data_IF_850932404700
#
_entry.id   IF_850932404700
#
_cell.length_a   1.000
_cell.length_b   1.000
_cell.length_c   1.000
_cell.angle_alpha   90.00
_cell.angle_beta   90.00
_cell.angle_gamma   90.00
#
_symmetry.space_group_name_H-M   'P 1'
#
loop_
_entity.id
_entity.type
_entity.pdbx_description
1 polymer ?
#
# COMPACT_ATOMS: atom_id res chain seq x y z
N UNK A 1 -3.51 23.22 -15.28
CA UNK A 1 -2.25 22.54 -15.09
C UNK A 1 -2.32 21.49 -13.77
N UNK A 2 -3.49 21.16 -13.05
CA UNK A 2 -3.70 20.87 -11.70
C UNK A 2 -3.75 19.22 -12.18
N UNK A 3 -4.81 19.11 -12.84
CA UNK A 3 -5.03 17.69 -13.65
C UNK A 3 -4.27 16.39 -13.65
N UNK A 4 -3.24 17.26 -14.49
CA UNK A 4 -2.22 16.09 -14.83
C UNK A 4 -1.33 16.00 -13.59
N UNK A 5 -1.43 16.48 -12.72
CA UNK A 5 -0.68 16.42 -11.26
C UNK A 5 -1.07 15.71 -10.28
N UNK A 6 -2.80 15.71 -10.33
CA UNK A 6 -3.57 14.97 -9.83
C UNK A 6 -3.56 13.32 -10.12
N UNK A 7 -3.18 13.35 -11.28
CA UNK A 7 -3.23 12.02 -11.81
C UNK A 7 -2.16 11.21 -11.55
N UNK A 8 -0.93 11.67 -11.76
CA UNK A 8 0.23 11.58 -11.42
C UNK A 8 0.41 11.12 -10.30
N UNK A 9 -0.16 11.51 -9.14
CA UNK A 9 0.20 11.73 -8.17
C UNK A 9 -0.74 10.05 -7.38
N UNK A 10 -2.12 10.22 -7.86
CA UNK A 10 -2.83 9.08 -8.27
C UNK A 10 -1.98 7.74 -8.35
N UNK A 11 -1.41 7.76 -9.91
CA UNK A 11 -0.42 6.92 -10.05
C UNK A 11 0.94 6.33 -9.60
N UNK A 12 1.47 7.15 -8.85
CA UNK A 12 2.53 7.00 -7.79
C UNK A 12 1.84 6.45 -6.29
N UNK A 13 0.52 6.95 -6.16
CA UNK A 13 -0.06 5.92 -4.99
C UNK A 13 -0.71 4.73 -5.17
N UNK A 14 -0.80 4.24 -6.47
CA UNK A 14 -1.06 2.99 -7.12
C UNK A 14 -0.14 1.60 -7.03
N UNK A 15 1.11 2.64 -7.19
CA UNK A 15 2.73 1.52 -7.63
C UNK A 15 2.83 1.50 -6.29
N UNK A 16 2.65 2.42 -5.31
CA UNK A 16 3.52 2.37 -3.69
C UNK A 16 2.54 1.19 -2.77
N UNK A 17 1.12 1.35 -3.18
CA UNK A 17 -0.02 0.00 -2.80
C UNK A 17 0.16 -1.07 -3.76
N UNK A 18 0.73 -1.30 -4.41
CA UNK A 18 1.06 -2.56 -5.31
C UNK A 18 2.12 -3.50 -4.60
N UNK A 19 3.31 -2.45 -4.31
CA UNK A 19 4.55 -2.78 -3.75
C UNK A 19 4.19 -3.57 -2.40
N UNK A 20 3.20 -3.18 -1.69
CA UNK A 20 2.59 -3.47 -0.15
C UNK A 20 2.35 -4.70 -0.48
N UNK A 21 1.08 -4.14 -1.41
CA UNK A 21 0.54 -5.63 -1.44
C UNK A 21 1.12 -7.08 -1.75
N UNK A 22 1.71 -6.59 -2.71
CA UNK A 22 1.88 -7.63 -3.84
C UNK A 22 3.70 -8.35 -3.86
N UNK A 23 4.18 -7.69 -3.05
CA UNK A 23 6.24 -8.39 -2.92
C UNK A 23 6.29 -9.42 -2.68
N UNK A 24 5.09 -9.82 -1.79
CA UNK A 24 6.06 -11.33 -1.20
C UNK A 24 4.32 -12.45 -1.79
N UNK A 25 4.15 -12.33 -2.84
CA UNK A 25 2.61 -12.68 -3.35
C UNK A 25 2.92 -14.06 -4.06
N UNK A 26 4.19 -14.14 -4.49
CA UNK A 26 4.74 -15.84 -5.08
C UNK A 26 5.18 -16.24 -3.93
N UNK A 27 5.45 -15.84 -3.03
CA UNK A 27 6.11 -16.58 -1.64
C UNK A 27 4.57 -17.22 -0.50
N UNK A 28 3.38 -16.35 -0.59
CA UNK A 28 1.94 -16.92 -0.30
C UNK A 28 1.64 -17.68 -1.03
N UNK A 29 1.56 -17.91 -2.24
CA UNK A 29 0.86 -18.83 -2.76
C UNK A 29 1.51 -19.81 -3.19
N UNK A 30 3.06 -20.04 -2.78
CA UNK A 30 3.95 -21.27 -2.74
C UNK A 30 3.62 -21.79 -1.16
N UNK A 31 3.54 -21.31 -0.27
CA UNK A 31 2.65 -21.41 0.90
C UNK A 31 1.60 -22.23 1.06
N UNK A 32 0.58 -21.41 0.61
CA UNK A 32 -0.82 -21.87 0.38
C UNK A 32 -0.81 -23.27 -0.63
N UNK A 33 -0.27 -23.90 -1.80
CA UNK A 33 0.19 -25.04 -2.41
C UNK A 33 0.64 -25.55 -1.51
N UNK A 34 1.80 -25.74 -0.86
CA UNK A 34 2.38 -26.41 0.21
C UNK A 34 1.03 -26.80 1.46
N UNK A 35 0.23 -26.32 2.07
CA UNK A 35 -0.61 -26.38 2.71
C UNK A 35 -2.15 -27.02 1.78
N UNK A 36 -1.88 -27.29 0.42
CA UNK A 36 -3.22 -27.96 0.01
C UNK A 36 -4.49 -26.78 0.08
N UNK A 37 -3.97 -25.57 -0.13
CA UNK A 37 -5.03 -24.40 -0.22
C UNK A 37 -5.52 -23.72 -1.00
N UNK A 38 -5.50 -24.86 -2.38
CA UNK A 38 -5.56 -24.68 -4.23
C UNK A 38 -6.36 -23.40 -4.23
N UNK A 39 -8.07 -23.00 -3.49
CA UNK A 39 -8.74 -21.78 -3.98
C UNK A 39 -8.09 -20.94 -3.60
N UNK A 40 -7.56 -20.87 -2.01
CA UNK A 40 -6.66 -19.63 -1.70
C UNK A 40 -5.15 -18.84 -3.16
N UNK A 41 -4.55 -20.01 -3.01
CA UNK A 41 -3.60 -19.57 -3.82
C UNK A 41 -3.99 -19.08 -5.00
N UNK A 42 -5.37 -19.92 -5.61
CA UNK A 42 -5.58 -19.60 -7.16
C UNK A 42 -6.30 -17.78 -7.03
N UNK A 43 -6.66 -17.82 -5.63
CA UNK A 43 -7.58 -16.18 -5.44
C UNK A 43 -6.13 -15.52 -5.31
N UNK A 44 -4.88 -15.39 -4.88
CA UNK A 44 -3.78 -14.81 -4.59
C UNK A 44 -3.40 -14.37 -6.20
N UNK A 45 -3.43 -15.54 -6.73
CA UNK A 45 -2.59 -15.07 -7.94
C UNK A 45 -3.48 -14.52 -8.88
N UNK A 46 -5.07 -14.22 -8.80
CA UNK A 46 -5.97 -13.75 -9.68
C UNK A 46 -5.97 -12.04 -9.12
N UNK A 47 -5.49 -12.25 -7.89
CA UNK A 47 -5.33 -10.86 -7.16
C UNK A 47 -4.16 -10.25 -8.15
N UNK A 48 -3.40 -10.59 -7.67
CA UNK A 48 -1.69 -9.97 -8.67
C UNK A 48 -1.82 -10.15 -10.03
N UNK A 49 -2.04 -10.92 -10.67
CA UNK A 49 -3.24 -10.56 -12.36
C UNK A 49 -3.74 -9.32 -12.06
N UNK A 50 -4.51 -8.96 -11.65
CA UNK A 50 -5.35 -7.64 -11.51
C UNK A 50 -4.62 -6.59 -11.31
N UNK A 51 -3.98 -6.87 -9.91
CA UNK A 51 -3.06 -5.15 -9.58
C UNK A 51 -1.92 -5.24 -10.76
N UNK A 52 -1.05 -6.23 -11.28
CA UNK A 52 -0.52 -6.24 -12.54
C UNK A 52 -1.16 -5.80 -13.56
N UNK A 53 -2.16 -5.74 -13.90
CA UNK A 53 -2.93 -5.24 -15.07
C UNK A 53 -3.09 -3.81 -14.93
N UNK A 54 -3.32 -3.45 -13.49
CA UNK A 54 -3.80 -1.58 -13.23
C UNK A 54 -2.96 -1.24 -13.45
N UNK A 55 -1.20 -1.75 -13.11
CA UNK A 55 0.17 -0.48 -13.19
C UNK A 55 0.87 -0.99 -14.27
N UNK A 56 0.13 -1.61 -15.28
CA UNK A 56 0.73 -1.96 -16.53
C UNK A 56 1.91 -2.65 -16.83
N UNK A 57 2.17 -3.78 -15.74
CA UNK A 57 3.15 -4.92 -15.58
C UNK A 57 2.84 -5.93 -16.61
N UNK A 58 2.65 -5.52 -18.03
CA UNK A 58 2.25 -6.68 -19.01
C UNK A 58 3.07 -8.34 -18.24
N UNK A 59 4.31 -8.07 -18.34
CA UNK A 59 4.93 -9.58 -18.11
C UNK A 59 4.52 -10.48 -16.79
N UNK A 60 4.28 -9.35 -15.77
CA UNK A 60 3.84 -10.08 -14.76
C UNK A 60 2.40 -10.61 -14.68
N UNK A 61 1.74 -9.70 -15.18
CA UNK A 61 0.35 -9.98 -15.38
C UNK A 61 -0.20 -11.48 -16.27
N UNK A 62 0.80 -11.50 -17.32
CA UNK A 62 0.80 -12.79 -18.49
C UNK A 62 1.19 -13.81 -17.77
N UNK A 63 2.06 -14.36 -16.91
CA UNK A 63 2.83 -15.10 -16.19
C UNK A 63 1.85 -15.68 -15.09
N UNK A 64 0.85 -14.49 -13.96
CA UNK A 64 -0.04 -14.75 -13.65
C UNK A 64 -1.07 -15.37 -13.73
N UNK A 65 -1.46 -15.29 -14.57
CA UNK A 65 -2.54 -15.47 -15.41
C UNK A 65 -2.25 -17.13 -15.84
N UNK A 66 -0.95 -17.48 -16.02
CA UNK A 66 -0.51 -18.76 -16.61
C UNK A 66 -0.26 -19.24 -14.96
N UNK A 67 0.00 -19.12 -13.95
CA UNK A 67 -0.12 -19.69 -12.49
C UNK A 67 -1.43 -20.04 -12.02
N UNK A 68 -2.33 -18.80 -12.08
CA UNK A 68 -3.77 -18.74 -11.99
C UNK A 68 -4.16 -19.73 -12.88
N UNK A 69 -4.13 -19.99 -13.87
CA UNK A 69 -4.66 -21.50 -14.69
C UNK A 69 -4.36 -22.93 -14.28
N UNK A 70 -3.15 -22.65 -14.22
CA UNK A 70 -2.58 -24.04 -13.58
C UNK A 70 -2.66 -24.46 -12.51
N UNK A 71 -3.18 -23.53 -11.50
CA UNK A 71 -3.75 -24.03 -9.99
C UNK A 71 -5.21 -24.00 -10.17
N UNK A 72 -5.74 -23.88 -10.86
CA UNK A 72 -7.16 -23.82 -11.43
C UNK A 72 -7.53 -25.35 -11.68
N UNK A 73 -6.55 -25.47 -12.48
CA UNK A 73 -6.89 -27.34 -13.48
C UNK A 73 -5.38 -28.53 -12.52
N UNK A 74 -5.31 -27.79 -11.29
CA UNK A 74 -4.75 -28.77 -10.46
C UNK A 74 -2.99 -29.22 -11.48
N UNK A 75 -2.34 -28.89 -12.34
CA UNK A 75 -1.63 -28.76 -12.98
C UNK A 75 -0.20 -28.72 -11.91
N UNK A 76 0.74 -28.97 -12.58
CA UNK A 76 2.60 -28.44 -11.62
C UNK A 76 2.93 -27.03 -12.26
N UNK A 77 2.80 -26.53 -11.07
CA UNK A 77 3.21 -25.02 -11.26
C UNK A 77 4.59 -24.86 -10.63
N UNK A 78 5.04 -25.51 -10.76
CA UNK A 78 6.42 -25.83 -10.07
C UNK A 78 7.70 -25.08 -10.66
N UNK A 79 7.46 -24.73 -12.05
CA UNK A 79 8.67 -24.23 -13.22
C UNK A 79 7.70 -22.59 -13.81
N UNK A 80 6.73 -22.07 -13.13
CA UNK A 80 6.08 -20.70 -13.37
C UNK A 80 6.36 -20.02 -12.79
N UNK A 81 6.04 -20.57 -11.10
CA UNK A 81 6.06 -19.76 -9.83
C UNK A 81 7.45 -18.88 -10.10
N UNK A 82 8.70 -19.93 -9.64
CA UNK A 82 9.59 -19.12 -9.94
C UNK A 82 10.06 -18.41 -11.30
N UNK A 83 9.47 -18.11 -12.10
CA UNK A 83 9.54 -17.32 -13.32
C UNK A 83 8.75 -16.10 -13.15
N UNK A 84 7.37 -15.90 -12.05
CA UNK A 84 6.67 -14.92 -12.24
C UNK A 84 7.01 -14.05 -10.58
N UNK A 85 7.66 -15.05 -10.16
CA UNK A 85 8.35 -14.42 -8.64
C UNK A 85 9.82 -13.28 -9.31
N UNK A 86 10.50 -14.00 -10.48
CA UNK A 86 12.08 -13.08 -10.69
C UNK A 86 11.09 -11.99 -11.56
N UNK A 87 10.04 -11.77 -12.48
CA UNK A 87 9.87 -10.87 -13.43
C UNK A 87 8.89 -9.74 -12.28
N UNK A 88 8.09 -10.68 -11.34
CA UNK A 88 7.84 -9.49 -9.80
C UNK A 88 8.92 -9.15 -9.24
N UNK A 89 9.82 -9.03 -8.64
CA UNK A 89 10.73 -8.91 -8.58
C UNK A 89 11.70 -7.84 -9.14
N UNK A 90 11.37 -8.20 -10.34
CA UNK A 90 12.08 -6.89 -11.43
C UNK A 90 11.11 -5.84 -11.46
N UNK A 91 9.80 -6.19 -11.60
CA UNK A 91 8.80 -5.22 -11.82
C UNK A 91 9.09 -3.92 -10.49
N UNK A 92 9.04 -4.67 -9.31
CA UNK A 92 9.39 -4.07 -7.83
C UNK A 92 10.16 -3.11 -7.69
N UNK A 93 11.39 -4.05 -8.20
CA UNK A 93 12.72 -2.86 -8.53
C UNK A 93 12.34 -1.78 -9.01
N UNK A 94 12.18 -1.87 -10.42
CA UNK A 94 11.74 -1.02 -11.06
C UNK A 94 11.22 -0.01 -10.53
N UNK A 95 9.82 -0.19 -9.59
CA UNK A 95 9.21 0.85 -8.97
C UNK A 95 9.56 1.54 -7.88
N UNK A 96 10.53 0.63 -7.34
CA UNK A 96 11.17 1.40 -6.25
C UNK A 96 12.16 2.01 -6.53
N UNK A 97 12.83 1.78 -7.56
CA UNK A 97 13.63 2.85 -8.35
C UNK A 97 13.00 4.40 -8.86
N UNK A 98 11.61 3.64 -9.63
CA UNK A 98 11.43 5.12 -10.01
C UNK A 98 10.24 5.81 -8.98
N UNK A 99 10.05 5.55 -7.66
CA UNK A 99 9.44 6.22 -6.81
C UNK A 99 10.43 6.37 -6.13
N UNK A 100 12.30 6.54 -6.19
CA UNK A 100 13.20 6.45 -5.66
C UNK A 100 14.09 7.85 -6.83
N UNK A 101 13.64 7.83 -7.64
CA UNK A 101 13.90 9.03 -8.47
C UNK A 101 13.11 9.88 -8.77
N UNK A 102 11.89 9.64 -8.63
CA UNK A 102 10.53 10.59 -8.25
C UNK A 102 10.81 11.77 -7.03
N UNK A 103 11.44 10.61 -5.95
CA UNK A 103 11.60 11.36 -4.83
C UNK A 103 13.15 12.10 -4.97
N UNK A 104 13.78 11.70 -5.77
CA UNK A 104 15.13 12.89 -6.00
C UNK A 104 14.28 13.99 -6.70
N UNK A 105 13.72 14.23 -7.33
CA UNK A 105 13.34 15.04 -8.36
C UNK A 105 12.53 16.06 -7.20
N UNK A 106 12.14 15.37 -6.55
CA UNK A 106 11.45 16.02 -5.28
C UNK A 106 12.97 16.55 -4.47
N UNK A 107 13.84 17.65 -4.35
CA UNK A 107 14.75 17.85 -3.21
C UNK A 107 14.47 17.11 -2.23
N UNK A 108 15.25 16.85 -1.53
CA UNK A 108 14.20 15.65 0.07
C UNK A 108 13.73 16.86 0.70
N UNK A 109 12.97 16.57 0.84
CA UNK A 109 11.87 17.11 1.86
C UNK A 109 12.54 16.05 2.95
N UNK A 110 13.71 16.77 3.42
CA UNK A 110 13.59 16.96 4.96
C UNK A 110 12.32 16.93 5.45
N UNK A 111 11.47 15.25 5.97
CA UNK A 111 10.48 15.39 6.43
C UNK A 111 10.05 16.79 6.94
N UNK A 112 9.29 17.50 6.43
CA UNK A 112 9.16 19.19 7.11
C UNK A 112 9.14 18.74 8.38
N UNK A 113 10.61 19.85 8.77
CA UNK A 113 10.52 20.08 10.39
C UNK A 113 9.51 20.73 10.38
N UNK A 114 8.34 20.05 11.16
CA UNK A 114 7.22 21.11 11.13
C UNK A 114 7.31 21.11 13.02
N UNK A 115 7.32 22.90 13.08
CA UNK A 115 8.05 22.80 14.20
C UNK A 115 7.09 22.36 14.94
N UNK A 116 7.32 21.55 16.62
CA UNK A 116 6.60 21.46 17.30
C UNK A 116 5.06 21.77 17.97
N UNK A 117 4.94 23.34 17.65
CA UNK A 117 3.68 23.89 17.44
C UNK A 117 2.58 23.32 16.59
N UNK A 118 3.43 23.74 15.01
CA UNK A 118 2.57 23.10 14.12
C UNK A 118 2.16 21.18 13.82
N UNK A 119 2.85 20.59 14.24
CA UNK A 119 2.55 19.23 14.89
C UNK A 119 1.64 19.46 15.86
N UNK A 120 2.09 19.94 17.05
CA UNK A 120 0.59 20.10 18.05
C UNK A 120 -0.73 20.49 16.93
N UNK A 121 -0.64 21.93 16.27
CA UNK A 121 -2.01 21.96 15.89
C UNK A 121 -2.49 21.30 15.09
N UNK A 122 -1.63 20.13 14.25
CA UNK A 122 -2.05 19.25 13.07
C UNK A 122 -3.00 18.09 14.11
N UNK A 123 -2.25 17.60 15.18
CA UNK A 123 -2.92 16.56 15.97
C UNK A 123 -4.18 17.56 16.75
N UNK A 124 -4.20 18.54 17.50
CA UNK A 124 -5.38 19.23 17.75
C UNK A 124 -6.44 18.93 16.69
N UNK A 125 -6.43 19.78 15.29
CA UNK A 125 -7.26 19.39 14.12
C UNK A 125 -7.51 17.92 14.15
N UNK A 126 -6.57 17.38 14.25
CA UNK A 126 -6.96 15.75 13.82
C UNK A 126 -7.99 15.16 14.71
N UNK A 127 -7.91 15.75 15.94
CA UNK A 127 -8.37 15.21 17.58
C UNK A 127 -10.05 15.99 17.59
N UNK A 128 -9.79 17.16 17.04
CA UNK A 128 -10.68 17.85 16.39
C UNK A 128 -12.23 17.23 16.19
N UNK A 129 -11.58 16.93 14.32
CA UNK A 129 -12.29 16.43 13.36
C UNK A 129 -12.86 14.63 13.66
N UNK A 130 -12.11 14.32 14.73
CA UNK A 130 -12.36 12.76 15.46
C UNK A 130 -13.14 12.68 16.11
N UNK A 131 -13.50 13.87 17.14
CA UNK A 131 -14.72 14.15 18.14
C UNK A 131 -15.49 14.30 17.76
N UNK A 132 -15.76 14.87 16.76
CA UNK A 132 -17.10 15.62 16.37
C UNK A 132 -17.44 15.23 14.94
N UNK A 133 -16.74 13.47 14.90
CA UNK A 133 -17.09 12.76 13.80
C UNK A 133 -17.62 13.25 12.52
N UNK A 134 -16.44 14.06 12.01
CA UNK A 134 -16.28 14.74 10.38
C UNK A 134 -15.26 13.94 9.54
N UNK A 135 -15.99 13.36 8.59
CA UNK A 135 -15.50 12.71 7.59
C UNK A 135 -13.99 13.67 6.83
N UNK A 136 -13.72 14.86 7.53
CA UNK A 136 -12.64 15.63 7.03
C UNK A 136 -11.45 14.90 7.64
N UNK A 137 -11.57 14.39 8.36
CA UNK A 137 -10.46 13.43 9.50
C UNK A 137 -10.15 12.62 8.46
N UNK A 138 -10.61 12.30 7.46
CA UNK A 138 -10.22 11.26 6.35
C UNK A 138 -9.35 11.55 5.61
N UNK A 139 -9.35 12.55 5.38
CA UNK A 139 -8.71 13.68 4.68
C UNK A 139 -7.79 14.12 4.75
N UNK A 140 -7.82 14.44 6.26
CA UNK A 140 -6.44 14.85 7.09
C UNK A 140 -5.28 14.06 7.37
N UNK A 141 -5.79 12.89 7.98
CA UNK A 141 -4.83 11.53 8.06
C UNK A 141 -3.71 11.33 6.56
N UNK A 142 -5.08 11.34 5.54
CA UNK A 142 -4.31 10.75 4.07
C UNK A 142 -3.15 12.36 4.10
N UNK A 143 -3.59 13.20 3.90
CA UNK A 143 -2.91 14.04 3.49
C UNK A 143 -1.78 14.37 3.91
N UNK A 144 -1.51 14.06 5.35
CA UNK A 144 -0.47 14.51 6.75
C UNK A 144 0.22 13.09 6.98
N UNK A 145 -0.48 11.93 6.39
CA UNK A 145 0.39 10.48 6.13
C UNK A 145 1.63 10.93 6.93
N UNK A 146 2.60 11.10 5.89
CA UNK A 146 4.15 10.72 6.49
C UNK A 146 4.47 11.70 7.55
N UNK A 147 3.70 12.87 8.32
CA UNK A 147 4.17 13.77 9.40
C UNK A 147 3.89 12.64 10.40
N UNK A 148 1.96 12.15 10.47
CA UNK A 148 1.46 11.41 11.52
C UNK A 148 2.37 10.18 11.80
N UNK A 149 3.15 9.46 10.50
CA UNK A 149 3.91 8.40 10.73
C UNK A 149 4.79 8.55 11.44
N UNK A 150 6.03 9.42 11.07
CA UNK A 150 6.69 10.00 11.54
C UNK A 150 6.86 10.50 13.11
N UNK A 151 5.69 11.14 13.84
CA UNK A 151 5.44 11.56 15.38
C UNK A 151 5.03 10.64 16.22
N UNK A 152 3.54 9.47 15.47
CA UNK A 152 3.13 8.73 16.19
C UNK A 152 4.00 7.34 16.05
N UNK A 153 4.81 7.23 15.27
CA UNK A 153 5.19 5.81 14.23
C UNK A 153 4.22 4.93 13.76
N UNK A 154 4.79 4.46 12.77
CA UNK A 154 4.11 3.78 11.59
C UNK A 154 2.77 3.08 12.06
N UNK A 155 3.06 2.22 13.41
CA UNK A 155 2.59 0.95 13.91
C UNK A 155 1.07 1.69 14.10
N UNK A 156 1.20 3.09 14.72
CA UNK A 156 0.42 4.01 15.56
C UNK A 156 -0.47 4.28 14.86
N UNK A 157 -0.24 4.89 13.32
CA UNK A 157 -0.61 5.44 12.15
C UNK A 157 -1.64 5.02 11.67
N UNK A 158 -0.97 3.46 11.31
CA UNK A 158 -1.67 2.84 10.71
C UNK A 158 -3.07 1.95 11.57
N UNK A 159 -2.77 2.05 13.14
CA UNK A 159 -4.20 1.78 13.45
C UNK A 159 -5.24 2.85 13.35
N UNK A 160 -4.62 4.38 13.55
CA UNK A 160 -5.56 5.51 13.63
C UNK A 160 -6.26 5.58 11.95
N UNK A 161 -5.19 5.49 11.06
CA UNK A 161 -5.45 5.46 9.71
C UNK A 161 -6.74 4.43 9.28
N UNK A 162 -6.35 3.23 9.82
CA UNK A 162 -7.59 1.97 9.59
C UNK A 162 -8.67 2.44 10.54
N UNK A 163 -8.69 3.01 11.64
CA UNK A 163 -9.63 3.28 12.35
C UNK A 163 -10.52 4.35 11.76
N UNK A 164 -10.05 5.35 11.40
CA UNK A 164 -10.58 6.31 10.49
C UNK A 164 -11.40 6.15 8.91
N UNK A 165 -10.97 5.57 8.67
CA UNK A 165 -11.04 5.08 7.24
C UNK A 165 -12.59 3.95 7.32
N UNK A 166 -12.55 2.90 8.52
CA UNK A 166 -13.49 2.46 8.85
C UNK A 166 -15.06 3.58 9.30
N UNK A 167 -14.39 5.03 9.69
CA UNK A 167 -15.32 5.90 10.34
C UNK A 167 -15.76 5.33 11.70
N UNK A 168 -14.54 4.37 12.26
CA UNK A 168 -14.32 4.48 13.78
C UNK A 168 -13.81 5.38 14.13
N UNK A 169 -14.24 6.24 14.34
CA UNK A 169 -13.42 7.47 15.11
C UNK A 169 -13.11 7.41 16.49
N UNK A 170 -13.76 6.53 17.04
CA UNK A 170 -13.77 6.70 18.73
C UNK A 170 -12.24 5.32 18.80
N UNK A 171 -12.23 4.23 18.29
CA UNK A 171 -10.61 3.58 18.03
C UNK A 171 -9.49 4.36 17.39
N UNK A 172 -10.02 5.19 16.79
CA UNK A 172 -8.46 6.33 16.20
C UNK A 172 -8.37 7.37 17.13
N UNK A 173 -9.46 7.86 17.99
CA UNK A 173 -8.80 8.64 19.06
C UNK A 173 -8.36 8.01 20.10
N UNK A 174 -8.79 6.78 20.70
CA UNK A 174 -8.22 5.81 21.54
C UNK A 174 -6.56 5.38 21.27
N UNK A 175 -6.30 5.35 20.02
CA UNK A 175 -5.08 5.25 19.66
C UNK A 175 -4.23 6.16 19.34
N UNK A 176 -4.81 7.56 19.14
CA UNK A 176 -4.16 8.74 19.68
C UNK A 176 -3.65 9.24 21.01
N UNK A 177 -4.41 8.80 22.21
CA UNK A 177 -4.07 9.17 23.20
C UNK A 177 -3.59 7.92 23.82
N UNK A 178 -3.05 6.78 23.18
CA UNK A 178 -2.04 6.32 23.93
C UNK A 178 -0.93 6.29 23.86
N UNK A 179 -0.44 7.63 22.62
CA UNK A 179 0.74 7.61 22.24
C UNK A 179 1.16 9.32 22.58
N UNK A 180 0.33 10.03 23.47
CA UNK A 180 0.31 11.85 23.70
C UNK A 180 0.86 11.70 25.13
#
# INVERSE_FOLDING_TARGET
MDRLMGERALYLQILRRFLQDHRDACARIRVLLLQRLESQAQLAAHSLKGSAGLIGAQQVHDHAVEVENAIAAGADSSTLLPQLDALLGAACTSIDQLLHDQGDQVAPSEAPVIDAAQLRALLQELVGLLRDGDGAAIDLVEKSAPVLAAALGVPTYQMVAAATHAFDFETALDALEMEL
#
